data_IF_127019982117
#
_entry.id   IF_127019982117
#
_cell.length_a   1.000
_cell.length_b   1.000
_cell.length_c   1.000
_cell.angle_alpha   90.00
_cell.angle_beta   90.00
_cell.angle_gamma   90.00
#
_symmetry.space_group_name_H-M   'P 1'
#
loop_
_entity.id
_entity.type
_entity.pdbx_description
1 polymer ?
#
# COMPACT_ATOMS: atom_id res chain seq x y z
N UNK A 1 9.62 -2.07 -2.34
CA UNK A 1 9.74 -2.09 -3.63
C UNK A 1 8.06 -2.44 -3.46
N UNK A 2 7.81 -2.43 -4.93
CA UNK A 2 6.04 -2.22 -5.68
C UNK A 2 6.80 -3.08 -7.04
N UNK A 3 5.97 -4.24 -7.25
CA UNK A 3 5.89 -5.22 -8.63
C UNK A 3 4.47 -4.05 -9.29
N UNK A 4 4.71 -3.48 -10.14
CA UNK A 4 3.75 -2.89 -10.99
C UNK A 4 3.35 -4.00 -11.94
N UNK A 5 2.30 -4.20 -12.19
CA UNK A 5 1.64 -5.29 -13.04
C UNK A 5 0.25 -4.66 -14.31
N UNK A 6 0.99 -4.19 -15.28
CA UNK A 6 -0.14 -3.58 -16.30
C UNK A 6 -0.75 -4.77 -17.32
N UNK A 7 -2.36 -4.61 -16.87
CA UNK A 7 -3.49 -5.50 -17.07
C UNK A 7 -4.03 -5.03 -18.66
N UNK A 8 -4.26 -5.81 -19.90
CA UNK A 8 -5.58 -4.96 -20.75
C UNK A 8 -6.22 -6.43 -21.18
N UNK A 9 -7.15 -6.29 -21.38
CA UNK A 9 -8.49 -7.23 -21.54
C UNK A 9 -7.73 -8.30 -21.02
N UNK A 10 -7.99 -8.42 -19.72
CA UNK A 10 -7.66 -9.22 -18.94
C UNK A 10 -6.40 -10.55 -18.63
N UNK A 11 -5.38 -9.46 -19.53
CA UNK A 11 -4.29 -10.67 -19.86
C UNK A 11 -2.64 -9.42 -19.14
N UNK A 12 -1.97 -10.18 -18.29
CA UNK A 12 -0.81 -9.76 -18.20
C UNK A 12 0.19 -9.07 -19.70
N UNK A 13 0.38 -7.67 -19.90
CA UNK A 13 1.05 -7.55 -20.38
C UNK A 13 2.54 -6.58 -19.83
N UNK A 14 2.58 -6.60 -19.10
CA UNK A 14 4.01 -6.64 -18.53
C UNK A 14 4.49 -6.66 -17.38
N UNK A 15 5.57 -6.51 -16.41
CA UNK A 15 5.65 -6.47 -14.89
C UNK A 15 7.08 -5.72 -14.97
N UNK A 16 7.18 -4.58 -14.34
CA UNK A 16 8.06 -3.82 -13.73
C UNK A 16 8.30 -3.77 -11.89
N UNK A 17 9.40 -3.12 -11.74
CA UNK A 17 9.68 -3.45 -9.65
C UNK A 17 10.06 -1.62 -9.96
N UNK A 18 9.73 -0.81 -9.12
CA UNK A 18 9.07 0.33 -8.83
C UNK A 18 10.02 0.59 -6.91
N UNK A 19 11.04 1.16 -6.55
CA UNK A 19 11.47 1.24 -5.16
C UNK A 19 10.57 2.30 -4.67
N UNK A 20 10.41 1.96 -3.03
CA UNK A 20 9.11 2.05 -2.33
C UNK A 20 10.18 3.69 -1.83
N UNK A 21 9.78 4.82 -2.29
CA UNK A 21 10.95 5.94 -1.44
C UNK A 21 10.52 5.92 -0.47
N UNK A 22 11.87 6.05 0.35
CA UNK A 22 11.89 6.10 1.98
C UNK A 22 11.53 4.88 2.74
N UNK A 23 12.21 3.41 2.26
CA UNK A 23 13.03 2.27 2.84
C UNK A 23 14.19 2.37 3.56
N UNK A 24 14.92 3.48 2.28
CA UNK A 24 16.46 3.03 2.63
C UNK A 24 17.40 4.38 3.47
N UNK A 25 16.46 5.49 4.50
CA UNK A 25 16.74 6.64 5.22
C UNK A 25 15.71 6.40 6.63
N UNK A 26 15.68 4.96 7.00
CA UNK A 26 15.64 5.14 8.27
C UNK A 26 17.17 4.48 9.21
N UNK A 27 18.42 5.43 9.17
CA UNK A 27 19.11 5.27 9.99
C UNK A 27 18.50 5.78 11.01
N UNK A 28 18.88 4.96 12.12
CA UNK A 28 18.74 5.23 13.62
C UNK A 28 19.48 6.61 14.12
N UNK A 29 18.17 7.49 14.08
CA UNK A 29 18.46 8.85 14.42
C UNK A 29 17.72 9.00 15.50
N UNK A 30 18.48 8.29 16.40
CA UNK A 30 17.96 8.75 17.81
C UNK A 30 18.22 10.37 18.08
N UNK A 31 16.80 11.13 18.56
CA UNK A 31 16.57 12.50 18.76
C UNK A 31 15.21 12.21 19.62
N UNK A 32 14.81 11.59 20.55
CA UNK A 32 14.00 12.22 21.65
C UNK A 32 12.37 12.28 21.62
N UNK A 33 11.91 11.71 22.58
CA UNK A 33 10.75 11.46 22.78
C UNK A 33 9.29 10.67 22.24
N UNK A 34 9.42 9.55 22.23
CA UNK A 34 9.44 8.82 24.07
C UNK A 34 8.00 8.29 23.95
N UNK A 35 8.38 6.71 24.26
CA UNK A 35 7.28 6.04 24.78
C UNK A 35 6.41 5.19 23.90
N UNK A 36 6.22 4.03 23.38
CA UNK A 36 5.69 2.85 24.02
C UNK A 36 4.30 3.29 24.33
N UNK A 37 3.15 2.51 24.05
CA UNK A 37 2.12 2.68 24.70
C UNK A 37 0.82 2.61 23.25
N UNK A 38 -0.48 1.49 23.39
CA UNK A 38 -0.91 1.37 22.57
C UNK A 38 -2.04 2.71 22.49
N UNK A 39 -2.19 3.30 21.52
CA UNK A 39 -2.96 4.80 21.54
C UNK A 39 -3.88 4.41 20.27
N UNK A 40 -4.88 4.57 20.04
CA UNK A 40 -6.28 4.32 18.43
C UNK A 40 -5.77 5.70 17.93
N UNK A 41 -5.32 5.49 16.69
CA UNK A 41 -4.88 6.68 16.08
C UNK A 41 -3.60 7.35 14.99
N UNK A 42 -3.04 6.02 15.32
CA UNK A 42 -1.55 5.87 14.27
C UNK A 42 -1.59 5.98 12.79
N UNK A 43 -1.24 6.89 12.16
CA UNK A 43 -1.57 6.86 10.60
C UNK A 43 -2.23 8.21 9.84
N UNK A 44 -2.97 8.39 10.68
CA UNK A 44 -3.85 9.96 10.26
C UNK A 44 -3.57 11.10 10.76
N UNK A 45 -2.20 11.14 11.24
CA UNK A 45 -1.52 12.73 11.57
C UNK A 45 -0.65 13.15 10.24
N UNK A 46 -0.18 14.57 10.29
CA UNK A 46 -0.10 15.28 8.99
C UNK A 46 1.26 14.87 8.34
N UNK A 47 1.88 14.02 9.57
CA UNK A 47 3.31 13.71 8.92
C UNK A 47 3.28 12.31 8.42
N UNK A 48 2.27 11.20 9.20
CA UNK A 48 2.21 9.97 8.46
C UNK A 48 1.26 10.35 6.94
N UNK A 49 0.38 11.08 7.26
CA UNK A 49 -0.44 11.33 6.19
C UNK A 49 1.20 11.76 4.91
N UNK A 50 1.58 12.78 4.86
CA UNK A 50 2.62 13.22 3.67
C UNK A 50 3.58 12.05 3.70
N UNK A 51 4.03 10.72 4.35
CA UNK A 51 5.07 9.98 3.82
C UNK A 51 4.07 8.91 3.26
N UNK A 52 2.99 9.04 3.23
CA UNK A 52 1.97 8.21 2.43
C UNK A 52 1.34 8.52 1.11
N UNK A 53 1.34 10.29 0.85
CA UNK A 53 1.04 10.50 -0.09
C UNK A 53 2.22 10.49 -1.13
N UNK A 54 3.51 10.48 -0.41
CA UNK A 54 5.19 10.42 -1.43
C UNK A 54 5.12 8.90 -1.76
N UNK A 55 4.79 8.10 -0.60
CA UNK A 55 4.57 6.78 -1.41
C UNK A 55 3.43 6.67 -2.19
N UNK A 56 2.42 7.23 -2.54
CA UNK A 56 1.53 6.76 -3.55
C UNK A 56 1.88 7.87 -4.82
N UNK A 57 2.55 8.42 -4.58
CA UNK A 57 3.45 9.08 -5.96
C UNK A 57 3.70 8.25 -6.92
N UNK A 58 4.89 7.18 -6.42
CA UNK A 58 5.16 6.66 -7.38
C UNK A 58 4.49 5.23 -7.87
N UNK A 59 2.79 5.10 -7.39
CA UNK A 59 2.06 4.60 -8.22
C UNK A 59 0.99 4.91 -8.40
N UNK A 60 1.22 6.20 -8.62
CA UNK A 60 0.07 7.10 -9.07
C UNK A 60 -0.73 6.85 -10.29
N UNK A 61 -0.03 6.74 -11.25
CA UNK A 61 -0.86 5.60 -12.36
C UNK A 61 -1.34 4.19 -12.08
N UNK A 62 -1.52 3.54 -11.00
CA UNK A 62 -1.89 2.86 -10.69
C UNK A 62 -3.18 2.84 -10.41
N UNK A 63 -4.27 1.92 -10.76
CA UNK A 63 -5.58 2.17 -10.12
C UNK A 63 -6.14 1.15 -9.17
N UNK A 64 -5.08 0.24 -8.83
CA UNK A 64 -5.05 -0.93 -8.00
C UNK A 64 -3.81 -1.25 -6.84
N UNK A 65 -4.11 -1.33 -5.58
CA UNK A 65 -2.56 -1.36 -4.80
C UNK A 65 -3.32 -2.82 -3.77
N UNK A 66 -2.56 -3.76 -4.16
CA UNK A 66 -2.35 -4.63 -3.10
C UNK A 66 -1.61 -5.22 -2.33
N UNK A 67 -1.90 -5.49 -1.21
CA UNK A 67 -1.03 -5.48 0.08
C UNK A 67 -1.45 -6.92 1.04
N UNK A 68 -0.88 -7.60 1.73
CA UNK A 68 -1.27 -8.22 2.60
C UNK A 68 -1.35 -8.11 4.15
N UNK A 69 -0.90 -6.84 4.53
CA UNK A 69 -1.23 -5.55 5.32
C UNK A 69 -1.04 -4.40 5.42
N UNK A 70 -1.89 -3.28 5.74
CA UNK A 70 -2.12 -1.99 5.85
C UNK A 70 -2.52 -1.44 6.98
N UNK A 71 -1.47 -0.33 7.62
CA UNK A 71 -2.18 0.74 8.19
C UNK A 71 -3.32 1.61 7.35
N UNK A 72 -4.58 1.85 8.77
CA UNK A 72 -5.68 2.24 8.41
C UNK A 72 -5.56 3.28 7.69
N UNK A 73 -4.50 4.60 7.94
CA UNK A 73 -4.30 5.62 7.11
C UNK A 73 -3.35 5.63 6.35
N UNK A 74 -2.87 4.48 5.75
CA UNK A 74 -2.27 4.50 4.42
C UNK A 74 -3.04 3.90 3.30
N UNK A 75 -4.54 3.13 3.67
CA UNK A 75 -5.35 2.98 3.27
C UNK A 75 -6.38 3.90 2.76
N UNK A 76 -7.12 5.00 3.51
CA UNK A 76 -7.62 6.31 3.65
C UNK A 76 -6.74 7.03 2.49
N UNK A 77 -5.18 7.27 2.69
CA UNK A 77 -4.70 7.88 2.12
C UNK A 77 -4.85 7.24 0.58
N UNK A 78 -4.32 6.21 0.17
CA UNK A 78 -4.83 5.55 -1.09
C UNK A 78 -5.63 6.03 -1.92
N UNK A 79 -7.08 6.00 -1.12
CA UNK A 79 -8.60 6.08 -1.37
C UNK A 79 -8.50 7.33 -1.49
N UNK A 80 -8.05 8.22 -0.84
CA UNK A 80 -7.63 9.97 -1.30
C UNK A 80 -7.00 10.33 -3.04
N UNK A 81 -6.06 9.09 -2.78
CA UNK A 81 -5.70 9.73 -4.37
C UNK A 81 -5.86 9.17 -5.52
N UNK A 82 -7.00 8.18 -5.40
CA UNK A 82 -7.86 8.07 -6.43
C UNK A 82 -7.46 6.60 -6.90
N UNK A 83 -6.53 5.96 -5.60
CA UNK A 83 -5.69 4.26 -5.70
C UNK A 83 -6.88 3.36 -4.65
N UNK A 84 -7.36 2.40 -5.62
CA UNK A 84 -8.10 1.52 -4.59
C UNK A 84 -6.88 0.21 -4.18
N UNK A 85 -6.98 0.72 -2.69
CA UNK A 85 -6.11 0.19 -1.88
C UNK A 85 -7.44 -1.71 -1.64
N UNK A 86 -6.58 -2.80 -1.42
CA UNK A 86 -6.87 -3.84 -1.22
C UNK A 86 -6.07 -4.55 -0.18
N UNK A 87 -6.60 -5.33 0.85
CA UNK A 87 -5.84 -5.96 1.80
C UNK A 87 -6.48 -7.34 1.36
N UNK A 88 -5.60 -8.18 1.14
CA UNK A 88 -5.60 -9.63 0.65
C UNK A 88 -4.79 -11.05 1.39
N UNK A 89 -5.22 -12.07 1.14
CA UNK A 89 -4.49 -12.68 1.98
C UNK A 89 -3.39 -13.86 1.12
N UNK A 90 -3.75 -13.77 -0.28
CA UNK A 90 -3.07 -14.04 -1.76
C UNK A 90 -1.58 -13.87 -1.46
N UNK A 91 -0.68 -14.93 -0.99
CA UNK A 91 0.53 -14.40 -1.21
C UNK A 91 1.38 -14.22 -2.42
N UNK A 92 1.00 -14.53 -3.63
CA UNK A 92 1.63 -15.25 -4.56
C UNK A 92 0.86 -13.93 -5.74
N UNK A 93 1.90 -13.01 -6.21
CA UNK A 93 1.63 -11.80 -6.87
C UNK A 93 0.41 -12.30 -8.05
N UNK A 94 0.92 -13.10 -8.90
CA UNK A 94 0.15 -13.87 -10.15
C UNK A 94 -1.19 -14.00 -9.77
N UNK A 95 -1.72 -14.92 -8.86
CA UNK A 95 -2.61 -15.06 -8.66
C UNK A 95 -3.25 -14.07 -7.72
N UNK A 96 -3.02 -12.96 -7.01
CA UNK A 96 -3.83 -12.01 -6.61
C UNK A 96 -4.34 -10.91 -8.03
N UNK A 97 -2.63 -10.95 -8.71
CA UNK A 97 -3.28 -9.99 -10.13
C UNK A 97 -4.82 -11.10 -10.88
N UNK A 98 -4.50 -12.24 -10.79
CA UNK A 98 -5.77 -12.92 -11.49
C UNK A 98 -7.35 -13.08 -10.96
N UNK A 99 -7.14 -12.87 -9.00
CA UNK A 99 -8.11 -12.26 -8.68
C UNK A 99 -8.89 -10.88 -9.20
N UNK A 100 -8.18 -9.92 -9.11
CA UNK A 100 -8.84 -8.69 -9.38
C UNK A 100 -9.17 -8.88 -11.06
N UNK A 101 -8.39 -9.51 -11.91
CA UNK A 101 -9.21 -9.82 -13.02
C UNK A 101 -10.70 -10.11 -13.48
N UNK A 102 -10.70 -11.17 -12.51
CA UNK A 102 -11.97 -11.83 -12.09
C UNK A 102 -12.99 -11.51 -11.60
N UNK A 103 -12.49 -10.04 -10.25
CA UNK A 103 -13.22 -9.63 -9.55
C UNK A 103 -14.03 -10.35 -8.68
N UNK A 104 -13.01 -11.53 -8.26
CA UNK A 104 -13.20 -12.19 -6.94
C UNK A 104 -12.17 -11.73 -6.10
N UNK A 105 -11.39 -11.19 -5.94
CA UNK A 105 -10.66 -10.66 -4.70
C UNK A 105 -11.33 -9.99 -3.79
N UNK A 106 -11.20 -10.75 -2.55
CA UNK A 106 -11.49 -10.07 -1.09
C UNK A 106 -10.69 -8.82 -0.54
N UNK A 107 -11.49 -7.90 -0.03
CA UNK A 107 -10.45 -6.46 0.73
C UNK A 107 -10.81 -6.76 1.92
N UNK A 108 -9.97 -7.44 2.84
CA UNK A 108 -9.88 -7.70 4.25
C UNK A 108 -9.79 -6.61 5.42
N UNK A 109 -10.65 -5.79 4.93
CA UNK A 109 -10.43 -4.41 5.92
C UNK A 109 -10.50 -4.71 7.54
N UNK A 110 -11.16 -5.99 8.02
CA UNK A 110 -10.67 -6.21 9.37
C UNK A 110 -9.45 -6.61 9.70
N UNK A 111 -8.40 -6.48 8.50
CA UNK A 111 -7.00 -6.65 9.15
C UNK A 111 -6.40 -5.55 8.95
N UNK A 112 -6.99 -4.52 9.24
CA UNK A 112 -6.01 -2.80 8.87
C UNK A 112 -5.44 -2.76 10.53
N UNK A 113 -4.15 -2.40 10.14
CA UNK A 113 -3.83 -2.00 11.67
C UNK A 113 -3.81 -0.62 12.38
#
# INVERSE_FOLDING_TARGET
FYVVVTVEGGRVLGRERRDKPGHGSQTHSHASGGHDHGEPGHGFDPAAQSRHASMAQVIADCAVVLARGMGAGAYESLKGAGIRPIVTDIEVIDEAVQAVVAGEIVDHRDRLH
#
